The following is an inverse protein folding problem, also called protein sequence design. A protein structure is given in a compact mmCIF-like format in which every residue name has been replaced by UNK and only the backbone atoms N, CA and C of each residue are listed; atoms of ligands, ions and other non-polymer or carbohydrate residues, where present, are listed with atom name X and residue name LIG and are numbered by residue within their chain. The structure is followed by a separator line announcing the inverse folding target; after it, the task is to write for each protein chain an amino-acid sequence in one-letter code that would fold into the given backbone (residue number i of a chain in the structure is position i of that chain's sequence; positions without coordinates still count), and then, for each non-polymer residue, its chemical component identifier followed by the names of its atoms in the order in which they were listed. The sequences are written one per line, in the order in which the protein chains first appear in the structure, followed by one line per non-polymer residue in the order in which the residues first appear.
data_IF_389203165836
#
_entry.id   IF_389203165836
#
_cell.length_a   1.000
_cell.length_b   1.000
_cell.length_c   1.000
_cell.angle_alpha   90.00
_cell.angle_beta   90.00
_cell.angle_gamma   90.00
#
_symmetry.space_group_name_H-M   'P 1'
#
loop_
_entity.id
_entity.type
_entity.pdbx_description
1 polymer ?
#
# COMPACT_ATOMS: atom_id res chain seq x y z
N UNK A 1 19.42 35.94 4.65
CA UNK A 1 19.85 34.91 5.49
C UNK A 1 18.84 34.47 6.62
N UNK A 2 17.91 33.94 6.06
CA UNK A 2 17.07 33.01 7.43
C UNK A 2 17.63 31.99 7.74
N UNK A 3 18.23 32.22 8.88
CA UNK A 3 18.24 31.13 9.94
C UNK A 3 17.20 30.71 10.25
N UNK A 4 16.87 29.34 10.74
CA UNK A 4 16.03 28.39 11.60
C UNK A 4 16.43 29.04 12.76
N UNK A 5 15.45 30.17 13.47
CA UNK A 5 15.64 31.08 14.91
C UNK A 5 14.40 30.11 15.44
N UNK A 6 15.40 28.74 16.44
CA UNK A 6 15.36 28.64 17.41
C UNK A 6 16.17 27.77 18.08
N UNK A 7 17.21 28.05 18.04
CA UNK A 7 18.11 27.94 19.16
C UNK A 7 18.64 26.26 19.10
N UNK A 8 18.08 25.10 19.26
CA UNK A 8 18.19 24.00 18.78
C UNK A 8 18.86 23.06 17.31
N UNK A 9 19.76 22.63 17.75
CA UNK A 9 19.92 22.39 16.61
C UNK A 9 19.50 20.62 16.15
N UNK A 10 18.59 21.10 14.89
CA UNK A 10 17.75 20.73 14.22
C UNK A 10 18.16 19.07 13.86
N UNK A 11 18.20 18.04 14.64
CA UNK A 11 18.72 16.93 14.31
C UNK A 11 18.01 16.05 13.06
N UNK A 12 19.26 15.43 11.89
CA UNK A 12 19.03 14.94 10.86
C UNK A 12 19.35 13.48 10.62
N UNK A 13 18.92 12.63 10.53
CA UNK A 13 19.54 11.37 9.82
C UNK A 13 19.26 11.00 8.65
N UNK A 14 20.39 10.57 8.44
CA UNK A 14 21.06 9.70 6.79
C UNK A 14 20.03 8.45 6.74
N UNK A 15 19.59 8.00 5.77
CA UNK A 15 19.76 6.56 5.60
C UNK A 15 20.42 6.28 4.61
N UNK A 16 20.51 4.79 4.15
CA UNK A 16 20.59 4.27 2.69
C UNK A 16 19.50 4.20 1.71
N UNK A 17 19.89 4.28 0.38
CA UNK A 17 18.77 4.20 -0.66
C UNK A 17 17.38 3.90 -0.33
N UNK A 18 17.24 2.84 0.61
CA UNK A 18 16.23 1.87 0.53
C UNK A 18 15.59 2.36 1.53
N UNK A 19 15.59 3.63 2.57
CA UNK A 19 15.23 4.55 3.55
C UNK A 19 15.06 3.56 4.93
N UNK A 20 15.96 2.45 5.07
CA UNK A 20 15.85 1.53 6.23
C UNK A 20 16.83 1.38 7.33
N UNK A 21 18.05 1.53 6.62
CA UNK A 21 19.17 1.40 7.18
C UNK A 21 19.81 2.65 7.56
N UNK A 22 19.52 3.13 9.16
CA UNK A 22 20.37 4.59 9.38
C UNK A 22 21.78 4.33 8.94
N UNK A 23 22.67 5.65 8.72
CA UNK A 23 24.15 5.61 8.12
C UNK A 23 24.57 6.68 9.26
N UNK A 24 24.13 7.77 9.17
CA UNK A 24 24.58 8.62 10.13
C UNK A 24 23.66 9.61 10.49
N UNK A 25 23.86 9.99 11.55
CA UNK A 25 23.23 11.47 13.10
C UNK A 25 23.81 12.14 12.76
N UNK A 26 23.25 13.78 12.59
CA UNK A 26 24.02 14.46 11.78
C UNK A 26 23.41 16.09 12.33
N UNK A 27 23.15 16.92 12.18
CA UNK A 27 22.56 18.38 12.01
C UNK A 27 22.26 19.29 10.96
N UNK A 28 21.05 19.98 11.03
CA UNK A 28 20.86 20.86 9.87
C UNK A 28 21.84 22.26 9.86
N UNK A 29 22.21 22.58 8.69
CA UNK A 29 22.81 23.75 8.61
C UNK A 29 22.13 24.92 8.12
N UNK A 30 21.72 24.93 7.34
CA UNK A 30 20.90 25.76 6.11
C UNK A 30 20.21 25.75 5.14
N UNK A 31 19.32 26.27 4.78
CA UNK A 31 18.18 25.90 3.46
C UNK A 31 18.57 27.30 2.57
N UNK A 32 19.06 26.86 1.10
CA UNK A 32 19.43 28.01 0.28
C UNK A 32 17.74 28.72 -0.05
N UNK A 33 18.12 29.72 0.01
CA UNK A 33 16.88 31.00 -0.21
C UNK A 33 16.94 30.98 -1.62
N UNK A 34 16.86 29.72 -2.85
CA UNK A 34 16.47 29.84 -4.21
C UNK A 34 15.70 28.70 -4.41
N UNK A 35 14.44 29.09 -5.01
CA UNK A 35 13.73 27.36 -5.26
C UNK A 35 13.94 27.37 -7.13
N UNK A 36 14.29 26.00 -7.31
CA UNK A 36 14.42 25.94 -8.34
C UNK A 36 12.76 25.54 -8.61
N UNK A 37 12.73 26.56 -9.48
CA UNK A 37 11.02 26.62 -10.33
C UNK A 37 10.16 25.82 -11.22
N UNK A 38 11.44 25.18 -11.86
CA UNK A 38 11.10 23.68 -12.70
C UNK A 38 10.88 22.32 -12.28
N UNK A 39 11.49 22.18 -10.16
CA UNK A 39 10.80 21.06 -9.75
C UNK A 39 10.35 21.17 -8.60
N UNK A 40 10.67 22.80 -8.17
CA UNK A 40 9.27 22.97 -7.23
C UNK A 40 10.21 22.72 -5.67
N UNK A 41 11.47 22.32 -6.13
CA UNK A 41 12.73 22.15 -4.74
C UNK A 41 13.86 22.94 -4.42
N UNK A 42 13.73 22.45 -2.65
CA UNK A 42 14.96 23.71 -1.89
C UNK A 42 15.96 23.00 -2.03
N UNK A 43 17.62 23.66 -2.24
CA UNK A 43 18.71 22.79 -1.48
C UNK A 43 18.73 23.28 -0.13
N UNK A 44 19.36 22.09 0.56
CA UNK A 44 19.49 22.25 1.68
C UNK A 44 20.96 21.60 2.45
N UNK A 45 21.80 22.42 3.68
CA UNK A 45 22.96 21.19 3.59
C UNK A 45 22.53 20.94 5.08
N UNK A 46 23.14 19.73 5.37
CA UNK A 46 23.64 19.12 6.62
C UNK A 46 24.57 18.40 6.94
N UNK A 47 25.19 18.87 7.98
CA UNK A 47 26.42 18.10 8.41
C UNK A 47 26.44 16.76 9.21
N UNK A 48 27.08 15.96 9.09
CA UNK A 48 27.02 14.35 9.57
C UNK A 48 28.45 13.82 10.35
N UNK A 49 28.45 13.55 11.48
CA UNK A 49 29.79 13.19 12.05
C UNK A 49 29.76 11.50 11.70
N UNK A 50 30.97 11.48 10.33
CA UNK A 50 31.00 10.19 9.82
C UNK A 50 32.18 9.69 10.31
N UNK A 51 32.18 9.15 11.63
CA UNK A 51 33.84 8.85 12.26
C UNK A 51 34.10 7.23 11.86
N UNK A 52 33.03 6.55 11.66
CA UNK A 52 32.69 4.86 10.58
C UNK A 52 33.33 4.73 9.92
N UNK A 53 33.18 5.83 9.26
CA UNK A 53 32.94 5.78 7.69
C UNK A 53 31.66 5.48 6.59
N UNK A 54 30.76 5.27 7.46
CA UNK A 54 29.99 5.10 6.56
C UNK A 54 29.02 5.69 5.79
N UNK A 55 29.34 7.20 5.58
CA UNK A 55 29.23 7.95 4.14
C UNK A 55 29.93 8.12 3.33
N UNK A 56 30.34 7.77 1.71
CA UNK A 56 31.23 8.24 1.04
C UNK A 56 30.92 9.54 0.39
N UNK A 57 31.99 10.45 -0.14
CA UNK A 57 31.96 10.63 -1.34
C UNK A 57 31.00 10.47 -2.28
N UNK A 58 29.99 11.47 -2.99
CA UNK A 58 29.55 11.32 -4.09
C UNK A 58 27.90 10.53 -3.90
N UNK A 59 27.61 9.84 -2.62
CA UNK A 59 26.59 8.80 -1.91
C UNK A 59 25.04 9.52 -2.22
N UNK A 60 24.31 9.16 -2.65
CA UNK A 60 23.00 9.28 -2.69
C UNK A 60 22.49 7.98 -1.47
N UNK A 61 22.10 9.44 -0.17
CA UNK A 61 21.11 9.16 0.53
C UNK A 61 19.67 9.87 0.81
N UNK A 62 18.96 9.22 1.94
CA UNK A 62 17.39 9.36 2.15
C UNK A 62 17.73 9.87 3.28
N UNK A 63 17.36 11.54 3.66
CA UNK A 63 17.65 12.18 4.92
C UNK A 63 16.16 12.50 5.19
N UNK A 64 16.00 12.04 6.61
CA UNK A 64 14.68 12.29 7.56
C UNK A 64 15.32 13.15 8.53
N UNK A 65 14.18 14.87 8.74
CA UNK A 65 14.48 15.40 9.01
C UNK A 65 13.55 16.16 10.21
N UNK A 66 13.77 15.40 11.98
CA UNK A 66 12.51 15.54 12.57
C UNK A 66 12.35 17.26 12.92
N UNK A 67 11.06 17.60 12.62
CA UNK A 67 10.84 19.12 13.37
C UNK A 67 10.21 19.70 13.82
N UNK A 68 9.51 18.68 15.02
CA UNK A 68 8.80 18.99 15.64
C UNK A 68 8.12 17.07 16.46
N UNK A 69 8.13 17.72 17.78
CA UNK A 69 7.03 15.83 18.45
C UNK A 69 6.40 16.89 18.91
N UNK A 70 4.80 16.31 18.61
CA UNK A 70 3.59 16.75 19.23
C UNK A 70 3.21 15.78 20.51
N UNK A 71 3.69 15.83 21.92
CA UNK A 71 3.21 14.98 22.98
C UNK A 71 2.15 15.11 22.88
N UNK A 72 1.53 13.73 23.22
CA UNK A 72 -0.19 13.64 23.87
C UNK A 72 -0.98 13.63 22.68
N UNK A 73 -0.32 13.80 21.44
CA UNK A 73 -1.10 13.32 20.28
C UNK A 73 -1.95 12.31 20.03
N UNK A 74 -3.29 12.47 19.76
CA UNK A 74 -4.01 10.87 18.90
C UNK A 74 -3.43 10.48 17.69
N UNK A 75 -2.35 9.19 17.57
CA UNK A 75 -2.02 9.28 16.01
C UNK A 75 -2.65 7.87 15.82
N UNK A 76 -2.85 7.82 14.39
CA UNK A 76 -3.66 6.70 13.65
C UNK A 76 -2.32 6.50 12.68
N UNK A 77 -2.17 4.98 12.34
CA UNK A 77 -1.89 4.73 10.93
C UNK A 77 -2.11 5.41 9.69
N UNK A 78 -1.29 6.06 8.89
CA UNK A 78 -1.96 6.35 7.55
C UNK A 78 -3.00 5.74 6.74
N UNK A 79 -2.71 4.41 6.76
CA UNK A 79 -3.09 3.43 6.16
C UNK A 79 -5.00 3.75 6.54
N UNK A 80 -4.68 3.59 7.82
CA UNK A 80 -6.47 3.77 9.01
C UNK A 80 -7.19 4.83 8.40
N UNK A 81 -6.70 5.69 7.53
CA UNK A 81 -7.43 7.15 7.24
C UNK A 81 -7.99 7.25 5.73
N UNK A 82 -9.33 7.32 5.66
CA UNK A 82 -9.63 7.38 4.40
C UNK A 82 -10.37 8.48 4.17
N UNK A 83 -10.61 8.76 2.80
CA UNK A 83 -11.30 10.24 2.23
C UNK A 83 -12.52 9.59 1.83
N UNK A 84 -13.81 9.95 2.61
CA UNK A 84 -15.37 9.88 1.30
C UNK A 84 -15.59 11.18 1.15
N UNK A 85 -17.14 11.04 0.54
CA UNK A 85 -17.74 12.08 -0.18
C UNK A 85 -17.93 12.78 1.20
N UNK A 86 -18.28 13.02 2.29
CA UNK A 86 -18.48 14.05 3.88
C UNK A 86 -16.95 14.32 4.05
N UNK A 87 -15.77 14.08 3.72
CA UNK A 87 -14.53 14.25 3.94
C UNK A 87 -13.73 13.71 4.61
N UNK A 88 -12.61 13.34 5.34
CA UNK A 88 -12.10 12.16 5.89
C UNK A 88 -12.72 11.53 6.83
N UNK A 89 -12.43 9.83 7.13
CA UNK A 89 -13.13 9.22 8.01
C UNK A 89 -12.17 7.77 8.42
N UNK A 90 -12.65 7.62 10.06
CA UNK A 90 -11.48 5.98 10.43
C UNK A 90 -12.84 5.12 10.17
N UNK A 91 -12.47 3.42 10.23
CA UNK A 91 -13.75 2.63 11.09
C UNK A 91 -12.39 2.32 12.35
N UNK A 92 -13.36 2.75 13.66
CA UNK A 92 -12.71 1.96 14.64
C UNK A 92 -13.58 0.80 15.14
N UNK A 93 -12.56 -0.32 15.59
CA UNK A 93 -13.03 -1.88 15.73
C UNK A 93 -14.13 -1.69 17.46
N UNK A 94 -15.26 -1.76 17.56
CA UNK A 94 -15.92 -2.50 18.76
C UNK A 94 -15.35 -3.71 19.27
N UNK A 95 -14.67 -4.29 20.36
CA UNK A 95 -13.67 -5.05 20.49
C UNK A 95 -14.52 -5.95 20.88
N UNK A 96 -15.61 -5.50 21.78
CA UNK A 96 -16.78 -6.47 22.74
C UNK A 96 -17.83 -7.09 21.66
N UNK A 97 -18.07 -6.32 20.25
CA UNK A 97 -19.29 -6.58 19.58
C UNK A 97 -18.12 -7.14 17.88
N UNK A 98 -16.93 -7.37 18.14
CA UNK A 98 -16.30 -7.56 16.49
C UNK A 98 -16.83 -6.89 15.52
N UNK A 99 -17.39 -5.75 15.59
CA UNK A 99 -17.97 -4.98 14.70
C UNK A 99 -17.23 -3.73 14.66
N UNK A 100 -17.06 -2.89 13.36
CA UNK A 100 -16.44 -1.52 13.34
C UNK A 100 -17.48 -0.35 12.93
N UNK A 101 -17.35 0.53 13.72
CA UNK A 101 -17.91 2.02 13.29
C UNK A 101 -17.20 2.85 12.35
N UNK A 102 -18.15 3.60 11.71
CA UNK A 102 -17.67 4.25 10.57
C UNK A 102 -17.62 5.91 11.86
N UNK A 103 -16.24 6.45 11.48
CA UNK A 103 -16.29 8.01 12.33
C UNK A 103 -15.90 8.97 11.54
N UNK A 104 -16.13 9.89 11.53
CA UNK A 104 -15.96 11.17 10.58
C UNK A 104 -14.17 11.54 11.67
N UNK A 105 -13.29 12.17 11.14
CA UNK A 105 -12.40 12.49 11.98
C UNK A 105 -11.86 13.96 11.42
N UNK A 106 -11.10 14.54 12.16
CA UNK A 106 -10.46 15.98 11.92
C UNK A 106 -8.88 15.79 11.87
N UNK A 107 -8.52 15.22 10.70
CA UNK A 107 -6.59 15.62 10.38
C UNK A 107 -6.11 16.60 11.14
N UNK A 108 -4.66 16.50 11.91
CA UNK A 108 -3.93 17.16 11.91
C UNK A 108 -2.77 16.78 11.49
N UNK A 109 -1.49 17.08 12.16
CA UNK A 109 -0.41 16.65 10.70
C UNK A 109 0.04 15.42 10.59
N UNK A 110 0.07 14.74 9.46
CA UNK A 110 0.40 13.72 9.17
C UNK A 110 2.05 13.90 8.74
N UNK A 111 2.61 12.48 9.21
CA UNK A 111 4.21 11.88 9.25
C UNK A 111 3.90 10.97 7.95
N UNK A 112 5.35 10.35 7.83
CA UNK A 112 5.04 9.42 6.62
C UNK A 112 4.55 7.88 6.74
N UNK A 113 4.41 8.14 8.26
CA UNK A 113 3.61 6.37 8.84
C UNK A 113 2.78 6.56 9.49
N UNK A 114 2.37 7.81 10.35
CA UNK A 114 1.56 8.06 11.20
C UNK A 114 0.38 9.54 10.72
N UNK A 115 -0.88 9.43 10.68
CA UNK A 115 -1.44 10.76 11.04
C UNK A 115 -2.02 11.30 12.09
N UNK A 116 -2.00 12.44 12.97
CA UNK A 116 -2.28 13.16 13.66
C UNK A 116 -3.90 13.10 13.79
N UNK A 117 -4.97 12.50 14.93
CA UNK A 117 -6.13 12.86 14.91
C UNK A 117 -6.54 13.88 15.91
N UNK A 118 -7.24 15.00 14.99
CA UNK A 118 -7.84 16.10 16.39
C UNK A 118 -9.11 15.74 17.01
N UNK A 119 -9.93 15.34 16.46
CA UNK A 119 -11.31 14.59 17.37
C UNK A 119 -11.54 13.65 16.08
N UNK A 120 -12.33 12.78 17.07
CA UNK A 120 -13.03 11.62 15.88
C UNK A 120 -12.72 10.23 16.73
N UNK A 121 -10.90 9.63 17.65
CA UNK A 121 -10.80 8.71 17.90
C UNK A 121 -10.27 9.33 18.85
N UNK A 122 -10.70 8.46 20.12
CA UNK A 122 -9.85 8.39 21.97
C UNK A 122 -8.73 7.30 21.58
N UNK A 123 -7.89 7.71 22.18
CA UNK A 123 -6.71 7.41 23.03
C UNK A 123 -6.84 5.97 23.19
N UNK A 124 -6.04 4.60 22.77
CA UNK A 124 -6.47 3.61 23.26
C UNK A 124 -7.34 2.83 22.18
N UNK A 125 -8.21 3.39 21.49
CA UNK A 125 -9.01 2.64 20.37
C UNK A 125 -8.30 2.39 19.10
N UNK A 126 -8.91 1.01 18.66
CA UNK A 126 -8.48 0.28 17.93
C UNK A 126 -8.96 0.56 16.42
N UNK A 127 -7.90 0.76 15.42
CA UNK A 127 -8.62 1.08 14.10
C UNK A 127 -8.10 0.22 12.76
N UNK A 128 -8.84 0.01 12.04
CA UNK A 128 -8.95 -0.73 11.13
C UNK A 128 -7.69 -0.18 9.99
N UNK A 129 -6.46 -0.99 9.62
CA UNK A 129 -5.64 -0.49 8.75
C UNK A 129 -5.49 -1.45 7.21
N UNK A 130 -6.28 -2.33 7.89
CA UNK A 130 -6.27 -3.56 6.29
C UNK A 130 -7.98 -3.61 6.00
N UNK A 131 -8.07 -4.40 4.71
CA UNK A 131 -9.62 -4.96 4.46
C UNK A 131 -10.69 -4.20 4.63
N UNK A 132 -10.47 -2.53 4.82
CA UNK A 132 -11.49 -0.95 4.87
C UNK A 132 -12.36 -1.40 3.57
N UNK A 133 -12.24 -1.49 2.26
CA UNK A 133 -12.42 -1.45 1.44
C UNK A 133 -14.10 -2.29 1.34
N UNK A 134 -14.17 -3.43 2.28
CA UNK A 134 -15.13 -4.45 2.18
C UNK A 134 -16.27 -4.22 3.27
N UNK A 135 -15.97 -3.10 4.19
CA UNK A 135 -16.45 -2.56 5.20
C UNK A 135 -17.49 -1.81 5.01
N UNK A 136 -18.63 -2.27 5.70
CA UNK A 136 -19.85 -0.33 6.12
C UNK A 136 -19.86 -0.59 7.56
N UNK A 137 -20.37 0.15 8.02
CA UNK A 137 -20.76 0.67 9.18
C UNK A 137 -21.66 -0.53 9.71
N UNK A 138 -21.51 -1.03 11.13
CA UNK A 138 -21.58 -2.22 11.55
C UNK A 138 -20.75 -3.38 11.19
N UNK A 139 -20.23 -3.32 10.15
CA UNK A 139 -19.69 -4.42 9.66
C UNK A 139 -18.65 -5.31 11.03
N UNK A 140 -19.40 -7.11 10.36
CA UNK A 140 -18.20 -7.69 11.35
C UNK A 140 -17.01 -7.49 10.94
N UNK A 141 -16.41 -8.00 11.57
CA UNK A 141 -14.76 -8.22 11.23
C UNK A 141 -13.85 -9.57 12.15
N UNK A 142 -13.11 -9.99 11.47
CA UNK A 142 -12.14 -10.87 11.96
C UNK A 142 -11.10 -10.57 12.25
N UNK A 143 -10.36 -10.62 13.20
CA UNK A 143 -8.72 -10.14 13.74
C UNK A 143 -7.89 -10.92 13.20
N UNK A 144 -6.86 -10.61 12.53
CA UNK A 144 -5.33 -11.39 12.15
C UNK A 144 -4.81 -12.28 13.69
N UNK A 145 -4.69 -13.55 13.30
CA UNK A 145 -4.88 -14.37 14.63
C UNK A 145 -6.15 -15.24 14.83
N UNK A 146 -7.48 -15.10 14.74
CA UNK A 146 -8.57 -15.62 14.48
C UNK A 146 -8.87 -16.43 13.65
N UNK A 147 -7.25 -17.68 13.69
CA UNK A 147 -7.66 -18.97 12.95
C UNK A 147 -9.09 -19.91 13.65
N UNK A 148 -9.87 -19.76 12.62
CA UNK A 148 -11.19 -20.61 12.70
C UNK A 148 -10.90 -21.51 13.09
N UNK A 149 -11.02 -22.30 13.37
CA UNK A 149 -11.14 -23.94 13.93
C UNK A 149 -12.60 -24.84 13.19
N UNK A 150 -12.55 -24.39 12.13
CA UNK A 150 -13.13 -24.68 11.25
C UNK A 150 -12.84 -24.89 9.46
N UNK A 151 -11.75 -25.06 8.87
CA UNK A 151 -11.92 -25.36 7.83
C UNK A 151 -10.14 -26.24 7.54
N UNK A 152 -10.58 -27.24 7.79
CA UNK A 152 -9.68 -28.58 7.46
C UNK A 152 -10.90 -29.80 6.67
N UNK A 153 -10.42 -29.44 4.69
CA UNK A 153 -11.04 -30.03 3.78
C UNK A 153 -12.04 -31.02 4.23
N UNK A 154 -13.09 -31.40 3.54
CA UNK A 154 -13.39 -32.20 2.75
C UNK A 154 -12.83 -33.22 2.18
N UNK A 155 -12.42 -33.99 2.58
CA UNK A 155 -11.37 -35.34 2.20
C UNK A 155 -12.76 -35.85 0.89
N UNK A 156 -11.95 -35.87 -0.58
CA UNK A 156 -12.25 -36.60 -1.67
C UNK A 156 -12.53 -37.69 -1.26
N UNK A 157 -13.72 -38.39 -1.64
CA UNK A 157 -14.04 -40.07 -1.43
C UNK A 157 -15.20 -40.22 -2.70
N UNK A 158 -14.71 -40.40 -3.89
CA UNK A 158 -15.29 -41.33 -5.14
C UNK A 158 -14.53 -42.24 -5.90
N UNK A 159 -15.04 -43.88 -4.53
CA UNK A 159 -14.18 -44.97 -5.00
C UNK A 159 -15.45 -45.92 -5.26
N UNK A 160 -15.91 -46.16 -6.18
CA UNK A 160 -16.16 -47.63 -6.41
C UNK A 160 -17.15 -48.44 -6.21
N UNK A 161 -18.03 -48.97 -7.39
CA UNK A 161 -19.17 -49.85 -7.17
C UNK A 161 -20.30 -50.03 -7.91
N UNK A 162 -20.06 -49.77 -9.49
CA UNK A 162 -20.21 -51.81 -10.18
C UNK A 162 -21.28 -52.02 -9.64
N UNK A 163 -22.70 -52.08 -11.00
CA UNK A 163 -23.16 -53.08 -11.81
C UNK A 163 -24.49 -53.02 -11.62
N UNK A 164 -24.58 -53.60 -13.00
CA UNK A 164 -26.13 -53.96 -13.47
C UNK A 164 -26.93 -53.16 -13.84
N UNK A 165 -27.70 -52.82 -15.66
CA UNK A 165 -28.44 -53.08 -16.26
C UNK A 165 -28.70 -52.94 -17.77
N UNK A 166 -28.34 -53.80 -18.64
CA UNK A 166 -28.58 -53.71 -19.73
C UNK A 166 -29.65 -53.22 -20.31
N UNK A 167 -29.57 -52.54 -21.76
CA UNK A 167 -29.86 -52.91 -23.12
C UNK A 167 -30.91 -52.01 -23.67
N UNK A 168 -30.53 -51.46 -25.18
CA UNK A 168 -31.39 -51.27 -26.33
C UNK A 168 -32.04 -49.98 -26.78
N UNK A 169 -30.87 -50.10 -28.02
CA UNK A 169 -31.99 -48.91 -29.21
C UNK A 169 -31.23 -47.27 -28.43
N UNK A 170 -30.57 -46.68 -30.37
CA UNK A 170 -30.85 -47.47 -31.55
C UNK A 170 -29.81 -46.41 -32.45
N UNK A 171 -29.49 -46.91 -33.48
CA UNK A 171 -28.10 -46.71 -33.72
C UNK A 171 -28.49 -45.29 -34.88
N UNK A 172 -27.83 -44.31 -35.27
CA UNK A 172 -27.66 -44.02 -36.76
C UNK A 172 -26.38 -43.25 -36.76
N UNK A 173 -25.37 -43.30 -36.81
CA UNK A 173 -24.70 -42.98 -38.36
C UNK A 173 -23.68 -41.59 -38.73
N UNK A 174 -22.24 -41.72 -38.99
CA UNK A 174 -22.09 -40.28 -39.24
C UNK A 174 -19.99 -40.97 -39.08
N UNK A 175 -20.14 -41.36 -39.74
CA UNK A 175 -18.28 -41.38 -40.62
C UNK A 175 -18.04 -39.82 -41.37
N UNK A 176 -17.55 -39.74 -41.64
CA UNK A 176 -15.71 -39.42 -41.66
C UNK A 176 -14.78 -38.08 -41.68
N UNK A 177 -13.55 -37.98 -41.69
CA UNK A 177 -12.51 -38.34 -41.65
C UNK A 177 -11.90 -37.45 -41.73
N UNK A 178 -10.43 -36.94 -41.37
CA UNK A 178 -8.83 -36.67 -41.59
C UNK A 178 -8.62 -36.20 -42.95
N UNK A 179 -7.39 -34.89 -43.09
CA UNK A 179 -7.02 -34.72 -43.83
C UNK A 179 -6.70 -33.21 -43.96
N UNK A 180 -5.82 -32.12 -43.77
CA UNK A 180 -4.57 -32.32 -44.73
C UNK A 180 -4.28 -31.68 -45.45
N UNK A 181 -3.03 -30.98 -45.74
CA UNK A 181 -2.71 -30.23 -46.83
C UNK A 181 -2.87 -28.77 -47.14
N UNK A 182 -1.83 -27.37 -46.74
CA UNK A 182 -1.73 -26.31 -47.25
C UNK A 182 -0.82 -26.74 -49.48
N UNK A 183 -0.74 -25.42 -50.27
CA UNK A 183 -1.13 -24.36 -49.73
C UNK A 183 -0.91 -23.64 -51.13
N UNK A 184 -1.10 -22.01 -50.98
CA UNK A 184 -0.92 -21.25 -52.40
C UNK A 184 -2.41 -19.96 -52.85
N UNK A 185 -1.45 -19.39 -53.24
CA UNK A 185 -2.51 -18.14 -53.16
C UNK A 185 -1.97 -17.02 -53.07
N UNK A 186 -1.30 -16.08 -54.19
CA UNK A 186 -0.82 -15.03 -54.65
C UNK A 186 -1.99 -13.87 -54.50
N UNK A 187 -1.89 -12.53 -53.92
CA UNK A 187 -2.28 -11.45 -54.79
C UNK A 187 -2.31 -10.08 -53.46
N UNK A 188 -0.99 -9.42 -53.39
CA UNK A 188 -0.77 -8.28 -53.66
C UNK A 188 -1.35 -7.06 -54.50
N UNK A 189 -2.36 -7.03 -54.40
CA UNK A 189 -2.51 -5.38 -55.21
C UNK A 189 -2.35 -4.02 -54.52
N UNK A 190 -1.66 -3.31 -55.24
CA UNK A 190 -1.51 -2.00 -55.04
C UNK A 190 -2.74 -1.25 -54.76
N UNK A 191 -3.05 -0.20 -53.95
CA UNK A 191 -3.46 1.25 -54.26
C UNK A 191 -2.80 2.26 -54.32
N UNK A 192 -3.15 3.41 -54.84
CA UNK A 192 -2.04 4.46 -55.22
C UNK A 192 -3.34 5.67 -54.36
N UNK A 193 -2.66 6.52 -54.04
CA UNK A 193 -2.42 8.28 -54.76
C UNK A 193 -3.82 8.72 -54.07
N UNK A 194 -3.76 10.11 -53.26
CA UNK A 194 -4.57 11.47 -53.38
C UNK A 194 -4.89 11.49 -51.88
N UNK A 195 -4.21 12.99 -51.83
CA UNK A 195 -3.54 13.74 -52.18
C UNK A 195 -3.17 14.92 -51.08
#
# INVERSE_FOLDING_TARGET
KHAISGGKALPVTAFDRSRTKPLAIGRFLALDNVVDTQTGTVRAKARFDNANGALFPNQFVNVRLKLRTVEGATAVPVSAVRNGGDGPFVYVLNAAEKTVSLRPVKRGLSSLDKTQILSGVEPGEQVITEGADRLTDGAKVRLPGERGKGDKGAGDKGARGADDAGGKGASIKGAAGSGEERPGGEKRSRNASGG
#
